data_IF_434882815479
#
_entry.id   IF_434882815479
#
_cell.length_a   1.000
_cell.length_b   1.000
_cell.length_c   1.000
_cell.angle_alpha   90.00
_cell.angle_beta   90.00
_cell.angle_gamma   90.00
#
_symmetry.space_group_name_H-M   'P 1'
#
loop_
_entity.id
_entity.type
_entity.pdbx_description
1 polymer ?
#
# COMPACT_ATOMS: atom_id res chain seq x y z
N UNK A 1 0.18 -18.24 4.46
CA UNK A 1 0.58 -16.21 4.49
C UNK A 1 -0.59 -15.35 4.45
N UNK A 2 -0.84 -15.25 3.29
CA UNK A 2 -2.32 -14.22 2.99
C UNK A 2 -2.95 -15.20 1.80
N UNK A 3 -2.36 -15.37 0.95
CA UNK A 3 -3.35 -16.54 -0.25
C UNK A 3 -4.12 -17.14 0.92
N UNK A 4 -3.51 -17.65 1.61
CA UNK A 4 -4.54 -18.94 2.52
C UNK A 4 -5.99 -18.21 2.90
N UNK A 5 -5.98 -16.66 3.06
CA UNK A 5 -7.34 -16.28 3.50
C UNK A 5 -7.82 -15.21 2.41
N UNK A 6 -6.96 -14.89 1.41
CA UNK A 6 -7.33 -14.10 0.07
C UNK A 6 -8.10 -15.04 -0.98
N UNK A 7 -9.71 -15.14 -0.98
CA UNK A 7 -10.41 -15.99 -1.79
C UNK A 7 -10.55 -15.82 -3.87
N UNK A 8 -9.88 -14.47 -3.82
CA UNK A 8 -9.69 -13.86 -5.02
C UNK A 8 -8.31 -13.16 -5.00
N UNK A 9 -8.29 -12.06 -5.56
CA UNK A 9 -6.79 -10.98 -5.32
C UNK A 9 -5.81 -10.78 -4.18
N UNK A 10 -5.06 -10.97 -4.66
CA UNK A 10 -4.17 -9.94 -3.59
C UNK A 10 -3.48 -8.80 -4.35
N UNK A 11 -3.80 -7.50 -3.45
CA UNK A 11 -3.34 -6.39 -4.49
C UNK A 11 -2.81 -5.67 -3.31
N UNK A 12 -1.02 -5.38 -3.73
CA UNK A 12 0.17 -5.02 -2.48
C UNK A 12 0.09 -3.98 -2.89
N UNK A 13 0.15 -2.89 -2.17
CA UNK A 13 0.90 -1.12 -1.75
C UNK A 13 2.26 -1.22 -0.96
N UNK A 14 3.21 -0.97 -1.63
CA UNK A 14 4.12 -0.88 -0.60
C UNK A 14 5.52 0.45 -1.38
N UNK A 15 6.47 0.86 -0.48
CA UNK A 15 7.22 1.57 -0.86
C UNK A 15 8.84 0.80 -0.40
N UNK A 16 9.71 1.27 -0.45
CA UNK A 16 11.16 1.57 0.43
C UNK A 16 11.38 2.97 0.78
N UNK A 17 12.31 2.61 2.23
CA UNK A 17 12.85 3.93 2.99
C UNK A 17 13.80 4.06 2.13
N UNK A 18 14.25 5.62 1.96
CA UNK A 18 15.42 6.12 1.81
C UNK A 18 16.40 6.38 2.89
N UNK A 19 17.66 6.56 2.46
CA UNK A 19 18.63 6.17 3.63
C UNK A 19 18.62 5.02 3.84
N UNK A 20 18.09 3.96 3.06
CA UNK A 20 18.80 2.24 4.12
C UNK A 20 19.39 1.82 3.14
N UNK A 21 19.71 0.45 3.11
CA UNK A 21 20.14 -0.30 1.86
C UNK A 21 19.38 -0.77 0.98
N UNK A 22 19.98 0.25 0.06
CA UNK A 22 19.25 0.25 -1.31
C UNK A 22 19.47 -1.40 -2.31
N UNK A 23 20.19 -2.60 -1.59
CA UNK A 23 19.76 -3.49 -2.43
C UNK A 23 18.94 -4.87 -2.17
N UNK A 24 17.60 -4.17 -1.40
CA UNK A 24 16.74 -4.91 -0.79
C UNK A 24 15.29 -4.12 -1.61
N UNK A 25 15.88 -3.26 -2.56
CA UNK A 25 14.43 -2.16 -3.41
C UNK A 25 14.09 -3.47 -4.60
N UNK A 26 15.18 -3.93 -5.04
CA UNK A 26 15.31 -5.08 -6.01
C UNK A 26 14.17 -6.11 -5.98
N UNK A 27 14.82 -6.21 -4.62
CA UNK A 27 14.80 -7.95 -4.37
C UNK A 27 12.53 -7.71 -3.46
N UNK A 28 12.66 -6.85 -3.09
CA UNK A 28 11.23 -6.25 -2.51
C UNK A 28 10.19 -6.24 -3.86
N UNK A 29 10.58 -5.88 -4.81
CA UNK A 29 10.04 -5.85 -5.79
C UNK A 29 9.35 -7.13 -6.48
N UNK A 30 10.27 -7.99 -6.80
CA UNK A 30 10.33 -9.29 -6.98
C UNK A 30 9.52 -10.19 -6.13
N UNK A 31 9.95 -9.84 -5.03
CA UNK A 31 8.58 -10.91 -3.49
C UNK A 31 7.31 -9.98 -3.75
N UNK A 32 7.23 -8.85 -3.83
CA UNK A 32 5.72 -8.58 -4.40
C UNK A 32 5.01 -9.07 -5.56
N UNK A 33 5.91 -9.25 -6.97
CA UNK A 33 5.15 -9.51 -7.66
C UNK A 33 5.30 -10.97 -8.39
N UNK A 34 5.96 -11.57 -7.59
CA UNK A 34 5.96 -13.07 -6.95
C UNK A 34 5.09 -13.16 -6.41
N UNK A 35 3.57 -12.81 -5.56
CA UNK A 35 2.92 -12.92 -4.41
C UNK A 35 1.78 -12.43 -4.43
N UNK A 36 1.78 -11.24 -5.10
CA UNK A 36 0.51 -10.57 -6.02
C UNK A 36 -0.39 -10.52 -7.03
N UNK A 37 -1.38 -10.25 -7.10
CA UNK A 37 -2.13 -10.25 -8.44
C UNK A 37 -2.31 -8.88 -9.37
N UNK A 38 -1.84 -8.03 -8.37
CA UNK A 38 -1.50 -6.39 -8.30
C UNK A 38 -0.56 -5.80 -7.68
N UNK A 39 0.16 -4.92 -7.51
CA UNK A 39 1.29 -4.23 -7.72
C UNK A 39 1.11 -2.82 -7.31
N UNK A 40 1.21 -2.02 -6.16
CA UNK A 40 1.22 -0.47 -6.44
C UNK A 40 2.53 -0.17 -5.70
N UNK A 41 3.74 0.79 -6.09
CA UNK A 41 4.81 0.78 -5.41
C UNK A 41 4.23 2.91 -5.34
N UNK A 42 4.54 2.48 -3.86
CA UNK A 42 4.40 4.31 -3.72
C UNK A 42 5.27 4.81 -2.52
N UNK A 43 5.27 6.02 -2.01
CA UNK A 43 6.19 6.45 -1.17
C UNK A 43 6.11 6.10 0.40
N UNK A 44 7.40 5.58 0.84
CA UNK A 44 7.31 5.01 2.40
C UNK A 44 7.36 5.98 3.19
N UNK A 45 8.84 5.94 3.31
CA UNK A 45 9.85 7.30 4.02
C UNK A 45 10.97 7.66 3.66
N UNK A 46 10.99 8.57 2.43
CA UNK A 46 11.74 9.04 1.32
C UNK A 46 13.30 9.26 2.13
N UNK A 47 12.94 10.08 3.27
CA UNK A 47 14.15 10.93 3.77
C UNK A 47 14.72 12.09 2.58
N UNK A 48 15.98 11.97 2.94
CA UNK A 48 16.53 12.73 2.15
C UNK A 48 17.29 12.57 0.28
N UNK A 49 16.12 11.19 -0.12
CA UNK A 49 16.51 10.29 -1.43
C UNK A 49 15.11 10.68 -1.95
N UNK A 50 14.96 10.74 -3.62
CA UNK A 50 14.47 11.02 -4.39
C UNK A 50 13.29 10.29 -4.21
N UNK A 51 12.07 10.17 -4.16
CA UNK A 51 10.85 9.26 -4.17
C UNK A 51 10.74 8.43 -5.56
N UNK A 52 11.01 9.13 -6.95
CA UNK A 52 10.60 8.56 -7.63
C UNK A 52 11.93 7.86 -8.41
N UNK A 53 13.06 8.16 -7.91
CA UNK A 53 14.49 6.85 -7.41
C UNK A 53 14.16 6.12 -6.92
N UNK A 54 14.22 6.43 -5.94
CA UNK A 54 13.55 4.71 -5.03
C UNK A 54 12.77 4.17 -5.96
N UNK A 55 11.31 4.43 -6.10
CA UNK A 55 10.50 3.37 -6.99
C UNK A 55 11.02 2.96 -8.21
N UNK A 56 12.14 3.49 -9.03
CA UNK A 56 12.57 3.10 -10.09
C UNK A 56 13.71 2.10 -9.82
N UNK A 57 14.19 1.86 -8.44
CA UNK A 57 15.02 0.87 -8.03
C UNK A 57 14.30 -0.28 -7.57
N UNK A 58 12.68 -0.28 -7.38
CA UNK A 58 12.01 -1.52 -6.80
C UNK A 58 11.12 -1.81 -8.00
N UNK A 59 11.33 -1.52 -9.64
CA UNK A 59 10.61 -1.60 -10.56
C UNK A 59 11.11 -2.64 -11.29
N UNK A 60 12.65 -2.86 -11.44
CA UNK A 60 13.43 -3.63 -12.57
C UNK A 60 13.18 -5.07 -11.25
N UNK A 61 12.69 -4.90 -9.86
CA UNK A 61 11.99 -6.38 -9.21
C UNK A 61 11.21 -6.85 -9.62
N UNK A 62 9.99 -6.09 -9.51
CA UNK A 62 9.07 -6.66 -10.25
C UNK A 62 9.05 -6.90 -11.98
N UNK A 63 9.55 -6.51 -12.67
CA UNK A 63 9.82 -7.45 -13.94
C UNK A 63 10.49 -8.28 -13.85
N UNK A 64 11.72 -8.79 -12.52
CA UNK A 64 11.76 -10.16 -12.37
C UNK A 64 10.75 -11.25 -12.05
N UNK A 65 9.81 -10.72 -11.43
CA UNK A 65 9.23 -11.94 -11.01
C UNK A 65 7.77 -12.17 -11.94
N UNK A 66 7.05 -12.94 -11.12
CA UNK A 66 6.08 -13.59 -12.29
C UNK A 66 4.76 -12.84 -12.01
N UNK A 67 5.07 -11.61 -11.47
CA UNK A 67 3.87 -10.53 -11.80
C UNK A 67 3.12 -10.65 -13.42
N UNK A 68 1.95 -10.70 -14.12
CA UNK A 68 1.24 -11.20 -15.21
C UNK A 68 1.19 -9.45 -15.73
N UNK A 69 1.05 -8.17 -14.99
CA UNK A 69 1.51 -7.17 -15.62
C UNK A 69 2.37 -6.10 -14.92
N UNK A 70 2.53 -4.84 -15.46
CA UNK A 70 3.48 -4.07 -14.73
C UNK A 70 3.05 -3.32 -13.33
N UNK A 71 3.70 -2.82 -12.28
CA UNK A 71 2.91 -2.39 -11.44
C UNK A 71 3.01 -0.77 -11.62
N UNK A 72 1.63 -0.46 -10.35
CA UNK A 72 1.38 0.12 -10.80
C UNK A 72 2.07 2.07 -9.97
N UNK A 73 2.26 2.85 -10.54
CA UNK A 73 3.50 3.47 -9.48
C UNK A 73 2.73 5.14 -8.97
N UNK A 74 2.81 5.00 -7.70
CA UNK A 74 1.92 6.51 -7.44
C UNK A 74 2.82 6.80 -6.30
N UNK A 75 3.07 8.59 -6.09
CA UNK A 75 4.26 9.09 -5.34
C UNK A 75 3.36 9.10 -4.05
N UNK A 76 2.55 9.53 -4.39
CA UNK A 76 1.44 9.89 -2.82
C UNK A 76 1.07 8.66 -2.57
N UNK A 77 1.05 8.35 -0.88
CA UNK A 77 1.04 7.30 -0.34
C UNK A 77 -0.61 7.00 -0.23
N UNK A 78 -1.29 8.24 0.17
CA UNK A 78 -2.74 8.30 0.25
C UNK A 78 -3.75 7.93 -0.71
N UNK A 79 -2.84 8.73 -2.16
CA UNK A 79 -3.66 8.02 -3.23
C UNK A 79 -3.36 6.76 -3.62
N UNK A 80 -2.32 6.66 -3.22
CA UNK A 80 -1.55 4.75 -3.92
C UNK A 80 -2.81 4.06 -2.80
N UNK A 81 -3.22 4.23 -1.50
CA UNK A 81 -4.44 3.07 -0.79
C UNK A 81 -5.57 3.38 -1.20
N UNK A 82 -5.87 4.74 -1.17
CA UNK A 82 -7.28 4.82 -1.91
C UNK A 82 -7.49 4.11 -3.17
N UNK A 83 -6.34 4.21 -4.77
CA UNK A 83 -6.43 3.49 -5.68
C UNK A 83 -6.50 1.70 -5.43
N UNK A 84 -5.77 1.31 -3.94
CA UNK A 84 -5.68 0.15 -4.03
C UNK A 84 -6.96 -0.32 -3.60
N UNK A 85 -7.81 0.42 -2.37
CA UNK A 85 -9.17 0.46 -1.71
C UNK A 85 -10.53 0.36 -2.96
N UNK A 86 -10.58 1.18 -3.98
CA UNK A 86 -10.80 1.14 -5.26
C UNK A 86 -11.12 0.26 -6.60
N UNK A 87 -9.82 -0.56 -6.33
CA UNK A 87 -9.52 -1.42 -7.30
C UNK A 87 -9.99 -2.80 -6.54
N UNK A 88 -10.28 -3.22 -5.53
CA UNK A 88 -10.36 -3.75 -4.60
C UNK A 88 -12.37 -4.46 -5.33
N UNK A 89 -12.15 -5.82 -5.13
CA UNK A 89 -13.81 -6.34 -5.30
C UNK A 89 -13.82 -7.38 -4.00
N UNK A 90 -15.27 -8.21 -4.24
CA UNK A 90 -15.61 -9.08 -2.72
C UNK A 90 -14.09 -10.35 -3.16
N UNK A 91 -14.08 -10.58 -2.11
CA UNK A 91 -13.10 -11.44 -2.07
C UNK A 91 -11.67 -11.07 -2.37
N UNK A 92 -11.29 -10.03 -3.07
CA UNK A 92 -10.05 -9.47 -2.84
C UNK A 92 -9.68 -9.15 -1.26
N UNK A 93 -7.75 -9.11 -1.44
CA UNK A 93 -7.55 -8.34 -0.18
C UNK A 93 -6.32 -7.57 -0.52
N UNK A 94 -6.70 -6.53 -0.13
CA UNK A 94 -5.31 -5.34 0.20
C UNK A 94 -4.29 -5.44 0.90
N UNK A 95 -3.17 -5.74 0.82
CA UNK A 95 -1.96 -5.87 1.63
C UNK A 95 -1.40 -4.08 1.62
N UNK A 96 -1.17 -3.59 2.58
CA UNK A 96 -0.16 -2.61 2.97
C UNK A 96 0.76 -2.27 3.57
N UNK A 97 1.65 -2.41 2.88
CA UNK A 97 3.29 -3.14 3.23
C UNK A 97 4.09 -1.94 4.22
N UNK A 98 5.00 -1.94 4.97
CA UNK A 98 6.13 -1.08 4.44
C UNK A 98 6.23 -0.44 6.18
N UNK A 99 5.05 0.42 6.55
CA UNK A 99 4.51 1.15 7.98
C UNK A 99 4.75 0.90 9.00
N UNK A 100 3.46 -0.54 9.30
CA UNK A 100 3.00 -1.13 10.09
C UNK A 100 2.25 -0.81 11.43
N UNK A 101 2.64 0.03 12.54
CA UNK A 101 2.58 0.84 13.36
C UNK A 101 2.89 2.15 12.89
N UNK A 102 3.48 2.45 11.94
CA UNK A 102 4.33 4.12 12.19
C UNK A 102 2.71 4.92 11.91
N UNK A 103 2.90 5.85 12.61
CA UNK A 103 2.09 6.77 12.32
C UNK A 103 3.13 8.03 11.50
N UNK A 104 3.77 8.18 10.97
CA UNK A 104 4.55 9.53 10.37
C UNK A 104 5.25 9.03 8.99
N UNK A 105 5.24 9.74 7.94
CA UNK A 105 6.02 9.92 6.80
C UNK A 105 6.97 11.09 7.10
N UNK A 106 8.42 10.43 7.15
CA UNK A 106 9.44 11.26 6.40
C UNK A 106 9.84 11.63 5.94
N UNK A 107 10.02 13.07 4.97
CA UNK A 107 10.48 13.45 4.14
C UNK A 107 11.36 14.63 4.70
N UNK A 108 13.02 14.85 3.64
CA UNK A 108 14.13 15.68 3.85
C UNK A 108 14.16 16.41 5.02
N UNK A 109 14.75 15.38 5.83
CA UNK A 109 14.98 15.72 7.51
C UNK A 109 13.17 16.32 8.29
N UNK A 110 12.17 16.08 7.89
CA UNK A 110 10.98 16.90 8.75
C UNK A 110 10.12 15.29 8.51
N UNK A 111 9.17 15.47 9.18
CA UNK A 111 8.38 14.26 9.60
C UNK A 111 6.84 15.14 9.82
N UNK A 112 5.79 14.17 8.86
CA UNK A 112 4.55 14.53 8.96
C UNK A 112 3.41 13.68 9.34
N UNK A 113 2.21 13.82 10.04
CA UNK A 113 1.40 12.83 10.34
C UNK A 113 1.06 11.97 9.15
N UNK A 114 1.03 10.55 9.21
CA UNK A 114 0.73 9.91 8.15
C UNK A 114 0.27 8.55 8.69
N UNK A 115 -0.77 7.77 9.06
CA UNK A 115 -1.12 6.62 9.42
C UNK A 115 -1.61 5.65 8.77
N UNK A 116 -1.16 4.45 7.55
CA UNK A 116 -2.09 3.90 7.15
C UNK A 116 -3.23 3.09 7.19
N UNK A 117 -3.68 3.02 8.39
CA UNK A 117 -4.80 2.02 9.22
C UNK A 117 -5.99 3.27 8.95
N UNK A 118 -5.51 4.52 9.46
CA UNK A 118 -6.27 5.76 9.83
C UNK A 118 -7.13 6.32 8.00
N UNK A 119 -5.99 6.19 7.17
CA UNK A 119 -6.38 6.42 5.55
C UNK A 119 -6.93 4.77 4.99
N UNK A 120 -6.90 3.94 5.41
CA UNK A 120 -7.39 2.96 5.01
C UNK A 120 -9.26 2.78 5.50
N UNK A 121 -8.78 3.32 6.69
CA UNK A 121 -10.32 3.19 7.37
C UNK A 121 -11.43 4.55 6.78
N UNK A 122 -10.56 6.22 6.48
CA UNK A 122 -11.23 6.81 5.88
C UNK A 122 -11.68 6.47 4.17
N UNK A 123 -10.94 5.31 3.49
CA UNK A 123 -11.18 5.85 2.26
C UNK A 123 -12.30 3.94 1.85
N UNK A 124 -12.12 3.53 2.96
CA UNK A 124 -13.22 2.33 2.94
C UNK A 124 -14.59 2.88 2.88
N UNK A 125 -14.49 3.75 4.18
CA UNK A 125 -16.24 4.55 4.42
C UNK A 125 -16.44 5.52 3.20
N UNK A 126 -15.51 6.24 2.73
CA UNK A 126 -16.21 6.95 1.55
C UNK A 126 -17.07 6.05 0.55
N UNK A 127 -16.02 4.53 0.54
CA UNK A 127 -16.49 3.47 -0.56
C UNK A 127 -17.50 3.18 -0.25
N UNK A 128 -17.68 2.61 0.64
CA UNK A 128 -19.02 2.36 1.34
C UNK A 128 -20.09 3.39 1.61
N UNK A 129 -20.22 4.56 1.83
CA UNK A 129 -20.70 5.45 1.83
C UNK A 129 -21.30 6.07 0.56
N UNK A 130 -20.76 5.88 -0.90
CA UNK A 130 -20.86 6.28 -2.27
C UNK A 130 -21.56 4.91 -2.28
N UNK A 131 -21.52 3.71 -2.37
CA UNK A 131 -21.96 2.53 -2.92
C UNK A 131 -23.61 2.12 -1.86
N UNK A 132 -23.54 3.09 -0.81
CA UNK A 132 -24.93 2.68 -0.27
C UNK A 132 -24.81 2.04 1.06
N UNK A 133 -23.60 1.62 1.37
CA UNK A 133 -23.97 0.60 2.07
C UNK A 133 -22.72 0.69 4.01
N UNK A 134 -23.36 0.58 4.64
CA UNK A 134 -22.69 0.92 6.20
C UNK A 134 -21.70 -0.10 6.46
N UNK A 135 -20.32 0.33 7.83
CA UNK A 135 -19.49 -0.19 7.80
C UNK A 135 -20.43 -1.55 8.87
N UNK A 136 -19.51 -2.44 8.61
CA UNK A 136 -20.07 -3.47 10.17
C UNK A 136 -19.18 -3.50 10.76
N UNK A 137 -20.16 -3.04 12.18
CA UNK A 137 -19.28 -2.49 13.33
C UNK A 137 -19.52 -0.94 13.80
N UNK A 138 -20.06 -0.42 12.56
CA UNK A 138 -20.47 1.16 13.20
C UNK A 138 -21.75 0.90 13.85
N UNK A 139 -22.52 0.22 14.67
CA UNK A 139 -23.01 0.23 15.95
C UNK A 139 -22.90 1.48 16.36
N UNK A 140 -23.69 2.32 16.84
CA UNK A 140 -23.09 3.76 17.93
C UNK A 140 -23.31 3.02 18.61
N UNK A 141 -22.53 2.32 19.53
CA UNK A 141 -22.75 1.83 21.10
C UNK A 141 -21.52 2.12 21.85
N UNK A 142 -21.32 3.08 21.44
CA UNK A 142 -20.33 3.73 22.74
C UNK A 142 -20.97 5.57 23.43
N UNK A 143 -21.88 4.90 24.05
CA UNK A 143 -22.19 5.28 25.53
C UNK A 143 -23.33 4.22 26.02
N UNK A 144 -23.08 3.55 26.77
CA UNK A 144 -23.28 3.10 28.14
C UNK A 144 -22.71 2.86 29.29
#
# INVERSE_FOLDING_TARGET
AVHEFAPARVITVFGCGGERDRSKRPLMGEVAGNWSDYCIVTSDNPRGEDQLQIMAEILPGVARSKASRPPEVLPDRKEAIARAIELAKNGDVVLIAGKGHETTQIFNGFSMPFDDRAVAREMIRRRLSRDGNELPGDTGDFQR
#
